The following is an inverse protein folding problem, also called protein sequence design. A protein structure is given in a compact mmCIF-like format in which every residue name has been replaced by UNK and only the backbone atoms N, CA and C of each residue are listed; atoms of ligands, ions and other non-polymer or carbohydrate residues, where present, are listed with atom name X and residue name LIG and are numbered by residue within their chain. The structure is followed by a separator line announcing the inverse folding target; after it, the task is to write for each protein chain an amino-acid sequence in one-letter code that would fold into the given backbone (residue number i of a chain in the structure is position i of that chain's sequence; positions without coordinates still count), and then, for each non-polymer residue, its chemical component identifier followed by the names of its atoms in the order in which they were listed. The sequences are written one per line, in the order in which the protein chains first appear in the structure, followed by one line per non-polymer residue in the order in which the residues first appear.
data_IF_865887340456
#
_entry.id   IF_865887340456
#
_cell.length_a   1.000
_cell.length_b   1.000
_cell.length_c   1.000
_cell.angle_alpha   90.00
_cell.angle_beta   90.00
_cell.angle_gamma   90.00
#
_symmetry.space_group_name_H-M   'P 1'
#
loop_
_entity.id
_entity.type
_entity.pdbx_description
1 polymer ?
#
# COMPACT_ATOMS: atom_id res chain seq x y z
N UNK A 1 10.30 -12.61 -5.79
CA UNK A 1 9.96 -11.66 -4.34
C UNK A 1 8.27 -12.02 -4.47
N UNK A 2 7.71 -12.01 -3.22
CA UNK A 2 6.22 -11.64 -3.58
C UNK A 2 5.68 -10.65 -2.27
N UNK A 3 5.01 -9.64 -2.51
CA UNK A 3 5.07 -8.82 -1.89
C UNK A 3 3.09 -8.41 -1.45
N UNK A 4 2.98 -8.69 -0.45
CA UNK A 4 1.74 -7.42 -0.07
C UNK A 4 1.52 -6.00 0.20
N UNK A 5 0.69 -5.13 -0.84
CA UNK A 5 1.26 -3.83 -0.85
C UNK A 5 -0.36 -3.42 0.00
N UNK A 6 -0.71 -2.47 0.92
CA UNK A 6 -1.51 -2.37 1.68
C UNK A 6 -1.62 -1.03 1.93
N UNK A 7 -2.59 -0.49 1.56
CA UNK A 7 -3.19 1.18 1.32
C UNK A 7 -4.43 1.32 2.72
N UNK A 8 -3.96 1.35 3.80
CA UNK A 8 -4.40 1.12 4.99
C UNK A 8 -5.89 2.18 5.30
N UNK A 9 -6.42 2.49 5.20
CA UNK A 9 -7.75 3.37 5.27
C UNK A 9 -8.42 3.54 7.04
N UNK A 10 -8.73 4.58 7.78
CA UNK A 10 -9.49 4.54 9.09
C UNK A 10 -10.28 4.99 9.05
N UNK A 11 -10.66 5.26 7.53
CA UNK A 11 -12.27 6.23 7.62
C UNK A 11 -13.23 6.11 6.31
N UNK A 12 -12.32 5.15 5.43
CA UNK A 12 -12.76 4.57 4.01
C UNK A 12 -11.88 3.36 3.31
N UNK A 13 -12.17 2.70 2.09
CA UNK A 13 -12.03 1.81 1.70
C UNK A 13 -10.00 1.59 1.89
N UNK A 14 -9.72 0.53 2.62
CA UNK A 14 -8.28 -0.74 2.55
C UNK A 14 -8.35 -1.35 1.09
N UNK A 15 -7.40 -0.40 0.24
CA UNK A 15 -6.58 -0.96 -0.86
C UNK A 15 -5.65 -2.33 -0.40
N UNK A 16 -5.70 -3.34 -0.92
CA UNK A 16 -4.78 -4.36 -0.92
C UNK A 16 -4.69 -5.09 -2.58
N UNK A 17 -3.44 -5.24 -2.71
CA UNK A 17 -3.04 -5.47 -3.81
C UNK A 17 -1.40 -6.72 -3.59
N UNK A 18 -1.69 -8.13 -4.28
CA UNK A 18 -0.65 -8.99 -3.77
C UNK A 18 0.03 -9.32 -5.46
N UNK A 19 1.26 -9.26 -5.45
CA UNK A 19 2.07 -9.00 -6.39
C UNK A 19 3.34 -10.16 -6.22
N UNK A 20 3.41 -10.49 -7.45
CA UNK A 20 4.27 -11.92 -7.42
C UNK A 20 5.27 -12.22 -8.37
N UNK A 21 5.94 -13.63 -8.61
CA UNK A 21 6.09 -14.17 -10.01
C UNK A 21 5.73 -15.51 -10.37
N UNK A 22 5.21 -15.49 -9.47
CA UNK A 22 4.78 -16.87 -9.21
C UNK A 22 2.84 -17.43 -8.88
N UNK A 23 2.41 -17.71 -10.01
CA UNK A 23 0.71 -17.70 -9.72
C UNK A 23 0.17 -18.36 -8.90
N UNK A 24 0.26 -19.27 -8.38
CA UNK A 24 0.17 -20.54 -7.74
C UNK A 24 0.17 -20.47 -6.05
N UNK A 25 0.78 -19.82 -5.73
CA UNK A 25 0.95 -19.61 -4.19
C UNK A 25 1.07 -18.29 -3.58
N UNK A 26 -0.14 -17.77 -3.06
CA UNK A 26 -0.56 -16.60 -2.54
C UNK A 26 0.00 -16.30 -1.05
N UNK A 27 1.41 -17.17 -0.72
CA UNK A 27 1.89 -16.66 0.54
C UNK A 27 3.17 -15.26 0.23
N UNK A 28 2.83 -13.77 0.74
CA UNK A 28 3.52 -12.73 0.44
C UNK A 28 5.00 -13.08 1.38
N UNK A 29 5.85 -12.89 1.25
CA UNK A 29 7.46 -12.99 1.87
C UNK A 29 7.60 -11.25 2.65
N UNK A 30 7.24 -9.92 1.68
CA UNK A 30 7.32 -8.69 2.52
C UNK A 30 5.76 -8.06 2.22
N UNK A 31 5.31 -7.43 3.18
CA UNK A 31 4.62 -6.62 3.58
C UNK A 31 5.00 -5.27 3.27
N UNK A 32 4.53 -4.41 2.62
CA UNK A 32 4.27 -2.66 2.49
C UNK A 32 2.87 -2.46 3.01
N UNK A 33 2.94 -1.38 3.53
CA UNK A 33 1.87 -0.62 3.53
C UNK A 33 2.00 1.32 3.67
N UNK A 34 1.47 1.70 3.09
CA UNK A 34 1.00 3.34 2.62
C UNK A 34 1.13 3.71 4.04
N UNK A 35 2.08 4.43 4.86
CA UNK A 35 1.90 5.28 6.03
C UNK A 35 1.26 6.75 5.90
N UNK A 36 0.64 7.14 6.51
CA UNK A 36 0.48 8.86 5.74
C UNK A 36 0.88 9.21 7.81
N UNK A 37 1.81 10.76 7.47
CA UNK A 37 1.83 11.49 8.78
C UNK A 37 -0.03 12.11 9.02
N UNK A 38 -0.58 12.05 8.43
CA UNK A 38 -1.84 12.92 8.78
C UNK A 38 -2.66 12.44 9.74
N UNK A 39 -2.36 12.92 11.20
CA UNK A 39 -3.78 12.58 12.48
C UNK A 39 -4.08 14.21 11.85
N UNK A 40 -5.16 14.02 11.69
CA UNK A 40 -6.63 14.98 11.88
C UNK A 40 -6.81 14.78 12.97
N UNK A 41 -6.44 16.54 14.00
CA UNK A 41 -6.26 16.34 15.03
C UNK A 41 -7.62 16.74 15.87
N UNK A 42 -9.22 16.02 14.65
CA UNK A 42 -10.10 15.94 15.72
C UNK A 42 -11.38 15.03 15.20
N UNK A 43 -11.20 13.64 14.81
CA UNK A 43 -11.64 12.45 14.66
C UNK A 43 -10.73 11.32 15.31
N UNK A 44 -11.06 11.25 16.38
CA UNK A 44 -10.60 10.26 17.41
C UNK A 44 -10.76 8.68 17.19
N UNK A 45 -11.72 8.73 16.25
CA UNK A 45 -12.76 7.34 16.13
C UNK A 45 -11.82 7.15 15.08
N UNK A 46 -11.39 8.07 13.52
CA UNK A 46 -11.04 7.18 12.28
C UNK A 46 -9.05 7.68 12.57
N UNK A 47 -8.71 8.16 13.32
CA UNK A 47 -7.34 8.03 14.29
C UNK A 47 -6.99 6.65 14.45
N UNK A 48 -8.00 6.26 15.81
CA UNK A 48 -7.52 4.75 16.21
C UNK A 48 -8.27 3.31 15.83
N UNK A 49 -9.30 3.41 14.45
CA UNK A 49 -9.34 2.82 13.77
C UNK A 49 -7.87 2.45 13.06
N UNK A 50 -7.22 3.66 12.32
CA UNK A 50 -6.04 3.57 11.52
C UNK A 50 -4.47 2.93 12.12
N UNK A 51 -5.20 3.72 13.53
CA UNK A 51 -4.04 2.91 14.62
C UNK A 51 -3.83 1.36 14.78
N UNK A 52 -4.99 0.97 14.87
CA UNK A 52 -5.25 -0.58 14.96
C UNK A 52 -5.07 -1.31 13.93
N UNK A 53 -5.26 -0.68 12.58
CA UNK A 53 -5.05 -1.65 11.09
C UNK A 53 -3.35 -1.26 11.34
N UNK A 54 -3.11 -0.37 10.96
CA UNK A 54 -1.17 -0.21 11.36
C UNK A 54 -0.84 -1.33 12.23
N UNK A 55 -1.10 -1.20 13.81
CA UNK A 55 -0.45 -2.16 14.45
C UNK A 55 -0.78 -3.50 14.20
N UNK A 56 -1.81 -3.57 13.61
CA UNK A 56 -2.49 -5.29 12.87
C UNK A 56 -1.45 -5.95 11.84
N UNK A 57 -1.00 -4.87 10.77
CA UNK A 57 0.11 -4.93 9.89
C UNK A 57 1.19 -5.16 10.14
N UNK A 58 1.50 -4.67 11.80
CA UNK A 58 2.83 -4.58 11.91
C UNK A 58 3.08 -5.98 13.03
N UNK A 59 1.90 -6.90 13.40
CA UNK A 59 1.70 -7.71 13.99
C UNK A 59 2.23 -8.90 12.96
N UNK A 60 1.79 -8.77 11.68
CA UNK A 60 1.13 -9.91 10.72
C UNK A 60 2.81 -10.94 10.53
N UNK A 61 4.11 -9.93 10.75
CA UNK A 61 5.38 -11.09 11.18
C UNK A 61 5.87 -12.05 12.37
N UNK A 62 5.11 -11.50 13.17
CA UNK A 62 4.67 -12.43 13.96
C UNK A 62 3.73 -13.02 14.22
N UNK A 63 2.79 -13.32 13.63
CA UNK A 63 1.56 -14.02 13.42
C UNK A 63 1.76 -15.48 12.08
N UNK A 64 2.48 -14.74 10.90
CA UNK A 64 2.56 -16.02 9.90
C UNK A 64 4.31 -15.77 9.87
N UNK A 65 4.86 -17.45 9.96
CA UNK A 65 6.50 -17.59 9.81
C UNK A 65 6.98 -17.08 8.45
N UNK A 66 6.12 -17.07 7.53
CA UNK A 66 6.35 -16.59 5.83
C UNK A 66 6.47 -15.24 5.70
N UNK A 67 6.25 -14.74 6.53
CA UNK A 67 6.34 -12.64 6.78
C UNK A 67 7.19 -12.84 7.00
N UNK A 68 8.46 -12.22 6.17
CA UNK A 68 9.90 -12.06 6.72
C UNK A 68 10.11 -10.60 7.35
N UNK A 69 9.34 -9.42 6.57
CA UNK A 69 9.69 -8.06 6.29
C UNK A 69 7.96 -7.40 6.86
N UNK A 70 7.99 -6.80 7.32
CA UNK A 70 6.94 -5.31 7.21
C UNK A 70 7.71 -4.45 7.39
N UNK A 71 7.21 -3.40 5.75
CA UNK A 71 8.07 -2.05 5.71
C UNK A 71 7.12 -1.12 5.54
N UNK A 72 7.09 0.22 5.49
CA UNK A 72 6.60 1.46 5.37
C UNK A 72 6.63 2.39 4.09
N UNK A 73 6.09 2.61 3.31
CA UNK A 73 6.61 3.77 2.86
C UNK A 73 5.49 5.07 3.13
N UNK A 74 5.82 6.54 2.94
CA UNK A 74 5.60 7.55 4.02
C UNK A 74 4.70 8.05 1.86
N UNK A 75 3.38 8.36 2.92
CA UNK A 75 2.32 8.87 1.70
C UNK A 75 3.09 10.07 0.46
N UNK A 76 3.50 11.29 1.23
CA UNK A 76 4.46 11.97 0.73
C UNK A 76 5.40 11.56 -0.04
N UNK A 77 6.17 10.46 -0.34
CA UNK A 77 6.67 9.87 -1.32
C UNK A 77 6.23 9.27 -2.12
N UNK A 78 4.76 8.47 -2.20
CA UNK A 78 3.94 8.02 -3.04
C UNK A 78 3.20 8.90 -3.90
N UNK A 79 2.66 10.22 -3.36
CA UNK A 79 1.67 11.19 -3.94
C UNK A 79 2.63 11.90 -5.39
N UNK A 80 3.75 12.63 -5.20
CA UNK A 80 4.56 13.39 -6.43
C UNK A 80 5.00 12.30 -7.58
N UNK A 81 5.61 10.88 -6.55
CA UNK A 81 5.53 9.89 -7.63
C UNK A 81 4.47 9.44 -8.49
N UNK A 82 3.62 9.36 -8.17
CA UNK A 82 2.22 9.63 -8.92
C UNK A 82 1.44 10.09 -9.82
N UNK A 83 1.86 11.50 -9.74
CA UNK A 83 1.60 12.72 -10.37
C UNK A 83 2.87 12.60 -11.38
N UNK A 84 3.61 12.46 -11.21
CA UNK A 84 5.06 12.47 -11.95
C UNK A 84 4.34 11.08 -13.17
N UNK A 85 4.12 10.46 -12.45
CA UNK A 85 3.42 8.93 -13.73
C UNK A 85 2.26 9.43 -14.45
N UNK A 86 1.39 10.26 -13.97
CA UNK A 86 0.11 10.54 -14.51
C UNK A 86 0.68 11.89 -15.47
N UNK A 87 1.91 12.70 -15.77
CA UNK A 87 2.17 13.54 -16.18
C UNK A 87 3.29 13.04 -17.16
N UNK A 88 3.62 12.21 -17.44
CA UNK A 88 4.70 11.64 -18.06
C UNK A 88 6.20 11.49 -18.18
N UNK A 89 6.42 11.76 -17.08
CA UNK A 89 7.82 12.21 -16.48
C UNK A 89 8.14 11.18 -15.69
N UNK A 90 7.75 10.39 -15.20
CA UNK A 90 8.33 9.14 -14.68
C UNK A 90 7.51 8.26 -15.78
N UNK A 91 8.26 6.47 -15.56
CA UNK A 91 7.89 5.45 -15.85
C UNK A 91 8.09 4.43 -15.39
N UNK A 92 7.63 3.31 -15.42
CA UNK A 92 7.61 2.25 -14.22
C UNK A 92 8.04 1.32 -15.70
N UNK A 93 9.32 0.96 -15.50
CA UNK A 93 9.73 0.05 -16.21
C UNK A 93 9.13 -1.26 -15.99
N UNK A 94 8.73 -1.79 -17.39
CA UNK A 94 7.15 -2.87 -17.89
C UNK A 94 6.33 -2.67 -17.58
N UNK A 95 5.97 -1.60 -17.20
CA UNK A 95 4.55 -0.95 -17.06
C UNK A 95 4.15 0.15 -18.42
N UNK A 96 3.11 -0.62 -19.28
CA UNK A 96 2.73 0.43 -20.19
C UNK A 96 1.41 0.70 -19.74
N UNK A 97 0.80 2.39 -19.10
CA UNK A 97 0.23 3.03 -19.15
C UNK A 97 -0.94 2.86 -20.39
N UNK A 98 -2.14 1.89 -20.03
CA UNK A 98 -3.28 1.37 -21.31
C UNK A 98 -4.50 2.90 -21.02
N UNK A 99 -4.47 4.21 -21.52
CA UNK A 99 -5.60 4.92 -21.51
C UNK A 99 -6.99 3.99 -21.29
N UNK A 100 -7.45 3.67 -20.68
CA UNK A 100 -8.56 3.12 -19.77
C UNK A 100 -10.52 3.38 -20.98
N UNK A 101 -11.07 2.97 -21.32
CA UNK A 101 -12.15 3.53 -21.74
C UNK A 101 -13.40 4.74 -21.95
N UNK A 102 -12.88 5.18 -20.50
CA UNK A 102 -13.36 5.64 -20.03
C UNK A 102 -13.00 7.54 -20.23
N UNK A 103 -13.77 8.07 -21.21
CA UNK A 103 -13.41 9.75 -21.59
C UNK A 103 -13.09 10.20 -20.65
N UNK A 104 -11.98 11.28 -21.09
CA UNK A 104 -11.62 12.34 -20.09
C UNK A 104 -12.76 13.22 -19.60
#
# INVERSE_FOLDING_TARGET
MKCLCIDPSGTGTTGMVLFGTDSKESKPNTVIYENTTYIYGRQHQGTVGLYKLIGGIMALRYVFDFIQEVTSIAVNQVKPFKDKLFRGQEQIEGLTCQVGRGKG
#
